data_IF_051241821772
#
_entry.id   IF_051241821772
#
_cell.length_a   1.000
_cell.length_b   1.000
_cell.length_c   1.000
_cell.angle_alpha   90.00
_cell.angle_beta   90.00
_cell.angle_gamma   90.00
#
_symmetry.space_group_name_H-M   'P 1'
#
loop_
_entity.id
_entity.type
_entity.pdbx_description
1 polymer ?
#
# COMPACT_ATOMS: atom_id res chain seq x y z
N UNK A 1 7.38 9.03 13.75
CA UNK A 1 8.13 8.41 13.06
C UNK A 1 7.83 6.86 13.01
N UNK A 2 8.41 6.15 14.31
CA UNK A 2 8.79 5.07 13.98
C UNK A 2 7.22 4.16 13.84
N UNK A 3 5.99 4.61 14.30
CA UNK A 3 4.73 4.20 13.85
C UNK A 3 4.36 4.11 12.65
N UNK A 4 4.84 4.88 11.48
CA UNK A 4 4.96 5.79 10.42
C UNK A 4 5.52 4.50 9.55
N UNK A 5 6.67 4.34 9.79
CA UNK A 5 7.58 3.16 9.30
C UNK A 5 6.76 2.03 9.35
N UNK A 6 6.70 1.35 10.89
CA UNK A 6 5.97 0.50 10.78
C UNK A 6 4.56 0.13 10.17
N UNK A 7 3.86 0.78 9.72
CA UNK A 7 2.47 1.11 9.11
C UNK A 7 2.91 1.38 7.73
N UNK A 8 3.93 1.60 7.23
CA UNK A 8 4.20 2.03 5.48
C UNK A 8 4.72 0.57 5.36
N UNK A 9 5.81 -0.04 6.75
CA UNK A 9 6.24 -1.51 6.54
C UNK A 9 5.06 -2.59 6.15
N UNK A 10 4.15 -2.85 7.12
CA UNK A 10 3.42 -3.55 7.28
C UNK A 10 2.05 -3.42 5.74
N UNK A 11 1.86 -2.29 4.89
CA UNK A 11 1.52 -1.86 4.04
C UNK A 11 1.93 -2.52 2.59
N UNK A 12 3.49 -2.26 2.16
CA UNK A 12 4.17 -2.94 1.61
C UNK A 12 4.55 -4.60 1.75
N UNK A 13 4.39 -5.34 3.09
CA UNK A 13 4.12 -6.40 3.35
C UNK A 13 3.44 -7.11 2.85
N UNK A 14 1.91 -6.49 2.76
CA UNK A 14 0.68 -6.94 2.06
C UNK A 14 0.95 -7.11 0.52
N UNK A 15 1.11 -5.83 0.22
CA UNK A 15 1.18 -6.12 -0.99
C UNK A 15 2.08 -7.07 -1.61
N UNK A 16 3.17 -7.70 -0.94
CA UNK A 16 4.08 -8.69 -1.43
C UNK A 16 3.34 -9.82 -1.31
N UNK A 17 2.63 -10.19 -0.40
CA UNK A 17 1.58 -11.27 0.58
C UNK A 17 0.90 -11.47 -0.64
N UNK A 18 0.07 -10.56 -1.19
CA UNK A 18 -1.19 -10.34 -1.89
C UNK A 18 -0.54 -11.02 -3.32
N UNK A 19 0.55 -10.37 -3.98
CA UNK A 19 1.36 -10.70 -5.19
C UNK A 19 1.59 -12.10 -5.15
N UNK A 20 2.40 -13.00 -4.12
CA UNK A 20 2.59 -14.04 -3.88
C UNK A 20 0.98 -15.13 -3.70
N UNK A 21 0.29 -14.74 -3.42
CA UNK A 21 -0.91 -15.41 -3.05
C UNK A 21 -2.12 -15.43 -4.01
N UNK A 22 -2.15 -14.92 -5.13
CA UNK A 22 -2.66 -15.30 -6.09
C UNK A 22 -4.41 -14.69 -5.79
N UNK A 23 -4.01 -13.51 -4.64
CA UNK A 23 -5.57 -12.77 -4.29
C UNK A 23 -5.32 -11.40 -5.38
N UNK A 24 -7.20 -11.39 -5.13
CA UNK A 24 -7.56 -10.40 -6.35
C UNK A 24 -7.39 -8.52 -5.33
N UNK A 25 -6.74 -7.70 -7.00
CA UNK A 25 -6.69 -6.39 -6.98
C UNK A 25 -7.69 -5.69 -6.08
N UNK A 26 -8.91 -6.45 -5.95
CA UNK A 26 -10.13 -5.88 -5.21
C UNK A 26 -9.78 -5.87 -3.67
N UNK A 27 -9.26 -7.21 -2.86
CA UNK A 27 -9.12 -7.70 -1.81
C UNK A 27 -7.45 -6.86 -1.53
N UNK A 28 -6.54 -6.41 -2.18
CA UNK A 28 -5.64 -5.56 -2.15
C UNK A 28 -6.03 -3.82 -2.12
N UNK A 29 -7.15 -3.98 -2.90
CA UNK A 29 -8.05 -1.96 -2.51
C UNK A 29 -8.65 -1.75 -0.74
N UNK A 30 -9.25 -3.45 -0.27
CA UNK A 30 -9.84 -3.26 0.77
C UNK A 30 -8.52 -2.37 2.20
N UNK A 31 -7.19 -3.05 1.71
CA UNK A 31 -5.61 -3.21 2.43
C UNK A 31 -5.40 -1.21 2.26
N UNK A 32 -5.62 -1.21 1.25
CA UNK A 32 -5.50 0.59 0.88
C UNK A 32 -6.52 1.18 2.00
N UNK A 33 -7.39 0.81 1.84
CA UNK A 33 -8.19 1.79 3.03
C UNK A 33 -8.06 1.21 4.07
N UNK A 34 -7.26 0.18 4.75
CA UNK A 34 -7.30 -0.12 5.91
C UNK A 34 -5.87 0.42 6.39
N UNK A 35 -5.01 0.71 5.48
CA UNK A 35 -3.46 1.45 5.85
C UNK A 35 -3.61 3.13 5.99
N UNK A 36 -4.68 3.55 4.99
CA UNK A 36 -4.74 5.03 5.17
C UNK A 36 -5.79 5.62 6.10
N UNK A 37 -6.08 4.73 6.61
CA UNK A 37 -7.13 4.63 8.32
C UNK A 37 -5.98 4.86 9.15
N UNK A 38 -5.12 3.44 9.79
CA UNK A 38 -4.01 3.50 10.00
C UNK A 38 -2.62 4.66 10.23
N UNK A 39 -2.54 5.03 9.03
CA UNK A 39 -2.06 6.27 9.12
C UNK A 39 -1.78 7.20 9.43
N UNK A 40 -3.67 7.48 9.00
CA UNK A 40 -4.55 9.31 9.99
C UNK A 40 -4.61 8.79 11.24
N UNK A 41 -4.79 8.24 11.79
CA UNK A 41 -4.57 7.44 13.09
C UNK A 41 -3.10 7.71 13.73
N UNK A 42 -2.22 7.29 12.91
CA UNK A 42 -0.89 7.93 13.47
C UNK A 42 -0.26 9.42 12.96
N UNK A 43 -1.25 10.00 12.54
CA UNK A 43 -1.07 11.29 12.13
C UNK A 43 -1.62 12.09 13.47
N UNK A 44 -2.64 11.65 13.55
CA UNK A 44 -3.47 12.22 14.67
C UNK A 44 -2.37 11.88 16.16
N UNK A 45 -2.11 10.61 16.48
CA UNK A 45 -1.22 10.13 17.69
C UNK A 45 0.09 10.84 17.86
N UNK A 46 0.39 11.47 16.54
CA UNK A 46 1.80 12.00 16.59
C UNK A 46 2.50 13.26 16.47
N UNK A 47 1.57 13.86 15.98
CA UNK A 47 1.39 15.07 15.66
C UNK A 47 2.00 15.89 14.18
N UNK A 48 2.55 14.52 13.58
CA UNK A 48 3.20 14.47 12.10
C UNK A 48 2.29 14.47 11.10
N UNK A 49 2.40 14.88 9.70
CA UNK A 49 1.62 15.00 8.86
C UNK A 49 2.75 15.16 7.96
N UNK A 50 2.28 13.38 7.35
CA UNK A 50 3.16 13.39 5.73
C UNK A 50 2.34 14.20 4.95
N UNK A 51 3.53 14.67 4.02
CA UNK A 51 2.96 15.19 2.74
C UNK A 51 1.17 14.46 2.19
N UNK A 52 -0.30 14.84 1.84
CA UNK A 52 -0.89 14.22 1.32
C UNK A 52 -0.54 13.34 -0.26
N UNK A 53 0.26 13.76 -0.83
CA UNK A 53 0.74 13.07 -2.15
C UNK A 53 1.47 11.93 -2.10
N UNK A 54 2.12 11.93 -0.76
CA UNK A 54 3.01 10.88 -0.93
C UNK A 54 2.25 9.29 -0.60
N UNK A 55 0.57 9.07 -0.35
CA UNK A 55 -0.13 7.98 -0.38
C UNK A 55 -0.76 7.86 -1.44
N UNK A 56 -0.88 8.76 -2.37
CA UNK A 56 -1.37 8.64 -3.92
C UNK A 56 -0.28 8.41 -5.01
N UNK A 57 1.25 8.51 -4.05
CA UNK A 57 2.38 8.24 -5.04
C UNK A 57 2.93 7.13 -4.77
N UNK A 58 2.71 6.29 -3.49
CA UNK A 58 3.00 4.57 -3.00
C UNK A 58 1.67 4.13 -3.99
N UNK A 59 0.46 4.34 -4.00
CA UNK A 59 -0.62 3.88 -4.08
C UNK A 59 -0.28 3.42 -6.10
N UNK A 60 -0.22 4.33 -6.52
CA UNK A 60 0.52 4.16 -7.85
C UNK A 60 1.03 3.59 -8.26
N UNK A 61 2.52 3.30 -7.50
CA UNK A 61 3.46 2.98 -8.05
C UNK A 61 3.31 1.37 -7.69
N UNK A 62 2.57 1.35 -6.65
CA UNK A 62 2.56 0.04 -6.48
C UNK A 62 1.19 -0.78 -7.20
N UNK A 63 0.51 -0.31 -7.72
CA UNK A 63 -0.70 -0.46 -8.50
C UNK A 63 -0.14 -0.77 -9.96
N UNK A 64 1.08 0.07 -10.57
CA UNK A 64 2.05 0.04 -11.96
C UNK A 64 2.62 -1.68 -11.59
N UNK A 65 3.35 -1.35 -10.54
CA UNK A 65 3.80 -2.52 -10.06
C UNK A 65 3.22 -4.13 -10.52
N UNK A 66 1.79 -3.61 -10.11
CA UNK A 66 1.03 -5.14 -9.91
C UNK A 66 0.50 -5.41 -11.42
N UNK A 67 0.11 -4.29 -12.09
CA UNK A 67 -0.23 -4.21 -13.59
C UNK A 67 0.91 -4.40 -14.13
N UNK A 68 2.29 -4.16 -14.19
CA UNK A 68 3.73 -4.89 -15.03
C UNK A 68 3.80 -6.48 -15.06
N UNK A 69 3.91 -6.68 -13.60
CA UNK A 69 3.89 -8.34 -13.27
C UNK A 69 2.73 -8.91 -13.86
N UNK A 70 1.68 -8.17 -13.66
CA UNK A 70 0.72 -9.58 -14.09
C UNK A 70 0.47 -9.41 -15.73
N UNK A 71 0.53 -8.59 -16.03
CA UNK A 71 0.87 -8.74 -18.06
C UNK A 71 2.05 -9.65 -18.13
N UNK A 72 3.06 -9.10 -17.92
CA UNK A 72 4.39 -10.14 -18.10
C UNK A 72 3.87 -11.45 -18.09
N UNK A 73 3.26 -11.95 -17.02
CA UNK A 73 2.82 -13.64 -16.80
C UNK A 73 2.23 -13.71 -17.53
N UNK A 74 1.32 -13.19 -18.62
CA UNK A 74 -0.36 -13.21 -19.15
C UNK A 74 0.61 -13.24 -21.23
N UNK A 75 2.20 -12.67 -21.23
CA UNK A 75 2.77 -12.73 -22.66
C UNK A 75 2.02 -11.95 -23.57
N UNK A 76 2.04 -10.81 -23.09
CA UNK A 76 1.28 -9.68 -23.50
C UNK A 76 2.14 -8.12 -23.31
#
# INVERSE_FOLDING_TARGET
>A
MILFLLSNIAFLASFVWLMLGATSLTVWGIWIFAWVAADYAVMWLTGYEPPAWMWGATITALGVIWVVLNSTELGL
#
